data_IF_284266592165
#
_entry.id   IF_284266592165
#
_cell.length_a   1.000
_cell.length_b   1.000
_cell.length_c   1.000
_cell.angle_alpha   90.00
_cell.angle_beta   90.00
_cell.angle_gamma   90.00
#
_symmetry.space_group_name_H-M   'P 1'
#
loop_
_entity.id
_entity.type
_entity.pdbx_description
1 polymer ?
#
# COMPACT_ATOMS: atom_id res chain seq x y z
N UNK A 1 30.95 53.01 15.64
CA UNK A 1 29.83 51.79 15.31
C UNK A 1 30.02 50.71 15.90
N UNK A 2 30.02 49.98 16.56
CA UNK A 2 29.89 48.77 16.58
C UNK A 2 28.77 47.81 16.15
N UNK A 3 29.53 46.66 15.82
CA UNK A 3 28.98 45.88 14.30
C UNK A 3 27.60 44.77 15.67
N UNK A 4 26.55 44.86 15.08
CA UNK A 4 25.87 44.35 15.83
C UNK A 4 26.12 42.59 16.16
N UNK A 5 25.93 41.70 17.21
CA UNK A 5 25.84 40.55 17.86
C UNK A 5 25.75 39.86 16.64
N UNK A 6 24.93 39.69 15.56
CA UNK A 6 24.39 39.05 14.64
C UNK A 6 25.35 39.51 13.45
N UNK A 7 25.46 40.70 13.29
CA UNK A 7 27.05 40.99 12.65
C UNK A 7 28.34 40.18 12.75
N UNK A 8 27.90 40.46 13.84
CA UNK A 8 29.79 39.23 13.73
C UNK A 8 29.65 38.30 13.78
N UNK A 9 28.44 37.72 14.64
CA UNK A 9 28.03 35.78 14.00
C UNK A 9 27.99 35.78 12.36
N UNK A 10 27.60 36.26 11.90
CA UNK A 10 27.52 36.07 9.95
C UNK A 10 29.05 36.64 9.54
N UNK A 11 29.38 37.68 9.85
CA UNK A 11 31.19 37.40 9.95
C UNK A 11 31.94 36.34 10.28
N UNK A 12 31.83 35.86 11.74
CA UNK A 12 32.54 34.66 11.90
C UNK A 12 32.20 33.06 10.81
N UNK A 13 31.20 33.01 10.93
CA UNK A 13 30.61 32.12 10.01
C UNK A 13 31.23 32.32 8.97
N UNK A 14 31.30 33.33 7.81
CA UNK A 14 31.69 33.60 6.91
C UNK A 14 33.32 33.71 6.29
N UNK A 15 34.06 33.80 7.64
CA UNK A 15 35.30 33.57 7.55
C UNK A 15 35.96 32.41 7.84
N UNK A 16 34.82 31.32 8.42
CA UNK A 16 35.48 29.97 9.07
C UNK A 16 34.77 29.20 7.48
N UNK A 17 33.93 29.40 6.88
CA UNK A 17 33.81 28.79 5.59
C UNK A 17 34.32 29.51 4.81
N UNK A 18 34.88 30.69 4.75
CA UNK A 18 36.37 31.21 3.60
C UNK A 18 37.59 29.55 3.82
N UNK A 19 38.16 29.81 5.08
CA UNK A 19 39.29 29.55 5.75
C UNK A 19 39.50 27.50 5.19
N UNK A 20 37.76 26.99 5.13
CA UNK A 20 37.18 26.26 4.91
C UNK A 20 37.63 25.46 3.63
N UNK A 21 37.19 26.28 2.77
CA UNK A 21 37.12 26.32 1.14
C UNK A 21 38.54 26.65 0.60
N UNK A 22 38.83 27.55 1.17
CA UNK A 22 41.09 27.73 1.08
C UNK A 22 41.23 26.36 0.94
N UNK A 23 41.48 25.97 2.41
CA UNK A 23 41.79 24.60 2.70
C UNK A 23 41.26 23.16 1.92
N UNK A 24 39.91 23.43 1.20
CA UNK A 24 39.54 22.62 0.72
C UNK A 24 40.12 22.32 -0.79
N UNK A 25 39.95 23.81 -1.32
CA UNK A 25 40.44 23.99 -2.70
C UNK A 25 42.75 23.44 -3.12
N UNK A 26 43.24 23.92 -1.81
CA UNK A 26 44.82 23.45 -1.95
C UNK A 26 45.08 21.84 -1.83
N UNK A 27 43.87 21.65 -1.02
CA UNK A 27 44.11 20.16 -1.13
C UNK A 27 43.80 19.41 -2.20
N UNK A 28 43.07 20.01 -2.75
CA UNK A 28 42.53 19.33 -4.23
C UNK A 28 43.05 19.73 -5.98
N UNK A 29 44.20 20.60 -5.12
CA UNK A 29 45.57 21.15 -6.31
C UNK A 29 46.51 20.79 -5.98
N UNK A 30 46.95 19.95 -5.11
CA UNK A 30 48.33 19.41 -4.56
C UNK A 30 48.19 18.01 -5.66
N UNK A 31 48.67 18.31 -6.89
CA UNK A 31 49.60 17.53 -7.76
C UNK A 31 50.60 17.12 -7.23
N UNK A 32 50.60 15.32 -6.88
CA UNK A 32 51.93 15.03 -6.54
C UNK A 32 53.13 15.60 -7.31
N UNK A 33 53.79 15.70 -5.82
CA UNK A 33 55.68 15.62 -6.37
C UNK A 33 56.28 17.43 -6.44
N UNK A 34 56.33 17.67 -4.98
CA UNK A 34 57.68 18.31 -4.86
C UNK A 34 57.30 18.56 -3.43
N UNK A 35 58.33 17.79 -2.40
CA UNK A 35 58.57 18.29 -1.10
C UNK A 35 59.09 19.21 -0.63
N UNK A 36 58.20 20.30 0.12
CA UNK A 36 58.77 21.19 1.14
C UNK A 36 58.13 21.33 2.16
N UNK A 37 58.47 20.64 3.65
CA UNK A 37 58.14 19.89 4.92
C UNK A 37 57.00 20.99 5.23
N UNK A 38 55.58 20.21 5.69
CA UNK A 38 54.85 20.89 6.25
C UNK A 38 54.99 21.85 6.99
N UNK A 39 56.25 22.32 7.53
CA UNK A 39 56.77 23.29 9.09
C UNK A 39 56.38 24.66 7.85
N UNK A 40 56.74 24.80 6.55
CA UNK A 40 56.82 26.26 5.33
C UNK A 40 55.50 26.58 5.23
N UNK A 41 54.44 25.78 5.39
CA UNK A 41 53.18 26.19 5.01
C UNK A 41 52.64 27.20 6.32
N UNK A 42 53.00 27.22 7.46
CA UNK A 42 52.57 27.54 8.36
C UNK A 42 53.57 29.37 9.06
N UNK A 43 54.32 29.73 8.21
CA UNK A 43 54.81 31.14 8.27
C UNK A 43 54.27 31.99 7.77
N UNK A 44 53.55 31.90 6.47
CA UNK A 44 52.40 33.23 6.04
C UNK A 44 51.22 33.51 7.09
N UNK A 45 50.63 32.97 8.36
CA UNK A 45 50.18 32.20 8.61
C UNK A 45 50.09 33.48 9.54
N UNK A 46 51.42 34.00 10.16
CA UNK A 46 51.60 34.63 11.57
C UNK A 46 51.16 36.06 11.45
N UNK A 47 50.34 36.01 10.27
CA UNK A 47 49.36 37.92 10.31
C UNK A 47 48.13 36.92 11.60
N UNK A 48 47.78 37.02 12.81
CA UNK A 48 47.00 37.04 13.44
C UNK A 48 46.87 36.89 15.36
N UNK A 49 48.21 36.54 15.56
CA UNK A 49 48.40 35.89 16.68
C UNK A 49 47.36 37.50 17.71
N UNK A 50 48.08 38.41 17.63
CA UNK A 50 47.47 39.57 18.11
C UNK A 50 45.98 40.29 17.85
N UNK A 51 45.33 39.72 16.66
CA UNK A 51 44.25 39.98 16.54
C UNK A 51 43.23 38.52 17.67
N UNK A 52 43.88 38.01 17.84
CA UNK A 52 43.13 36.56 18.04
C UNK A 52 43.36 36.16 19.56
N UNK A 53 44.24 37.17 20.04
CA UNK A 53 44.46 37.69 21.52
C UNK A 53 43.83 39.16 22.00
N UNK A 54 43.76 39.62 20.95
CA UNK A 54 42.73 41.33 21.25
C UNK A 54 40.97 40.48 21.07
N UNK A 55 40.51 39.29 20.33
CA UNK A 55 39.17 38.55 20.26
C UNK A 55 39.44 37.89 21.57
N UNK A 56 40.34 37.09 22.31
CA UNK A 56 40.13 36.30 23.25
C UNK A 56 40.18 36.98 24.32
N UNK A 57 40.28 38.43 24.49
CA UNK A 57 40.45 39.41 25.92
C UNK A 57 38.83 39.91 25.58
N UNK A 58 38.48 39.89 24.59
CA UNK A 58 37.02 40.26 24.57
C UNK A 58 35.71 39.95 24.47
N UNK A 59 36.19 38.02 24.64
CA UNK A 59 35.45 37.03 24.71
C UNK A 59 35.26 36.75 26.40
N UNK A 60 36.02 37.36 27.24
CA UNK A 60 35.96 36.95 28.82
C UNK A 60 34.69 37.69 29.12
N UNK A 61 33.41 37.07 28.88
CA UNK A 61 32.35 37.49 29.71
C UNK A 61 31.49 35.88 29.98
N UNK A 62 31.35 35.90 31.14
CA UNK A 62 30.71 34.47 31.66
C UNK A 62 29.20 34.69 31.11
N UNK A 63 28.34 34.12 30.28
CA UNK A 63 27.64 33.81 29.71
C UNK A 63 26.97 33.24 28.40
N UNK A 64 28.08 33.41 27.20
CA UNK A 64 28.11 33.02 26.05
C UNK A 64 27.89 31.15 25.72
N UNK A 65 28.32 30.85 26.36
CA UNK A 65 28.73 29.68 26.65
C UNK A 65 27.18 28.62 26.45
N UNK A 66 26.47 29.11 27.66
CA UNK A 66 25.16 28.44 28.46
C UNK A 66 24.38 28.52 26.98
N UNK A 67 24.68 29.72 26.18
CA UNK A 67 23.45 30.29 25.29
C UNK A 67 23.37 29.07 23.22
N UNK A 68 25.23 29.32 23.04
CA UNK A 68 25.32 28.28 22.33
C UNK A 68 25.09 27.31 22.31
N UNK A 69 25.20 26.34 24.08
CA UNK A 69 24.37 24.99 23.96
C UNK A 69 23.04 25.06 23.89
N UNK A 70 22.77 26.14 24.39
CA UNK A 70 21.23 26.36 24.52
C UNK A 70 20.17 26.04 22.69
N UNK A 71 20.99 26.56 22.00
CA UNK A 71 20.95 26.99 20.38
C UNK A 71 21.21 25.59 19.81
N UNK A 72 22.35 24.63 20.01
CA UNK A 72 22.93 23.52 19.82
C UNK A 72 21.83 22.25 20.09
N UNK A 73 21.50 22.18 21.09
CA UNK A 73 19.87 21.69 22.03
C UNK A 73 18.77 21.83 21.60
N UNK A 74 18.33 23.17 20.89
CA UNK A 74 17.02 23.48 19.83
C UNK A 74 17.95 22.54 18.84
N UNK A 75 18.67 22.56 17.87
CA UNK A 75 19.02 22.46 16.73
C UNK A 75 18.64 20.88 16.63
N UNK A 76 19.17 20.12 17.84
CA UNK A 76 19.12 18.73 17.80
C UNK A 76 17.48 17.82 17.92
N UNK A 77 16.95 18.75 18.63
CA UNK A 77 15.53 18.48 19.07
C UNK A 77 15.07 18.56 17.73
N UNK A 78 15.29 20.07 16.85
CA UNK A 78 14.45 19.83 15.46
C UNK A 78 15.00 19.03 14.79
N UNK A 79 16.05 18.58 14.78
CA UNK A 79 16.58 17.37 13.94
C UNK A 79 16.17 16.27 13.86
N UNK A 80 16.01 16.05 15.21
CA UNK A 80 15.12 14.60 15.75
C UNK A 80 14.14 14.46 15.21
N UNK A 81 12.98 15.43 15.52
CA UNK A 81 11.72 15.60 15.29
C UNK A 81 11.51 15.41 13.53
N UNK A 82 12.24 16.24 12.99
CA UNK A 82 12.35 15.91 11.59
C UNK A 82 12.52 14.84 11.02
N UNK A 83 13.40 14.04 11.38
CA UNK A 83 14.10 12.74 11.19
C UNK A 83 12.48 11.33 11.33
N UNK A 84 11.98 12.08 12.58
CA UNK A 84 10.90 11.39 12.91
C UNK A 84 10.10 11.05 12.00
N UNK A 85 9.23 12.46 11.31
CA UNK A 85 8.07 12.93 10.50
C UNK A 85 8.75 12.12 9.22
N UNK A 86 9.75 12.21 8.95
CA UNK A 86 10.12 11.48 7.76
C UNK A 86 10.03 10.40 7.65
N UNK A 87 10.80 9.53 8.79
CA UNK A 87 10.32 8.13 9.09
C UNK A 87 8.45 7.84 9.08
N UNK A 88 7.95 8.54 9.40
CA UNK A 88 6.43 8.48 9.92
C UNK A 88 5.83 8.60 8.37
N UNK A 89 6.15 9.51 7.05
CA UNK A 89 6.15 9.88 6.35
C UNK A 89 6.51 8.45 5.30
N UNK A 90 7.67 8.01 5.46
CA UNK A 90 7.61 6.64 4.88
C UNK A 90 6.77 5.44 5.06
N UNK A 91 6.90 5.14 6.63
CA UNK A 91 5.67 3.98 6.91
C UNK A 91 4.25 4.35 5.90
N UNK A 92 4.13 5.63 6.41
CA UNK A 92 2.33 6.07 5.62
C UNK A 92 2.57 5.78 3.86
N UNK A 93 3.46 5.83 3.41
CA UNK A 93 3.96 5.83 1.24
C UNK A 93 4.06 4.15 1.48
N UNK A 94 4.97 3.41 2.25
CA UNK A 94 4.76 2.44 2.01
C UNK A 94 3.46 1.52 2.85
N UNK A 95 2.63 2.00 3.88
CA UNK A 95 1.14 1.07 4.07
C UNK A 95 0.90 1.77 2.50
N UNK A 96 0.48 2.39 2.13
CA UNK A 96 0.18 2.92 0.96
C UNK A 96 0.46 1.55 -0.35
N UNK A 97 1.24 1.83 -0.42
CA UNK A 97 1.85 0.65 -1.86
C UNK A 97 1.49 -0.75 -1.25
N UNK A 98 1.54 -0.72 -0.26
CA UNK A 98 1.40 -2.45 -0.02
C UNK A 98 -0.43 -3.12 0.05
N UNK A 99 -1.22 -2.17 -0.74
CA UNK A 99 -2.21 -1.97 -0.99
C UNK A 99 -2.48 -1.86 -3.06
N UNK A 100 -1.74 -1.70 -3.29
CA UNK A 100 -1.53 -1.91 -4.62
C UNK A 100 -1.31 -3.55 -4.79
N UNK A 101 -2.64 -4.26 -4.30
CA UNK A 101 -2.65 -5.72 -4.86
C UNK A 101 -2.79 -5.65 -6.34
N UNK A 102 -1.80 -7.12 -7.23
CA UNK A 102 -2.47 -7.05 -8.45
C UNK A 102 -3.75 -7.25 -8.56
N UNK A 103 -4.30 -7.03 -9.93
CA UNK A 103 -5.85 -6.89 -10.09
C UNK A 103 -5.92 -8.70 -10.16
N UNK A 104 -7.22 -9.19 -9.94
CA UNK A 104 -7.07 -10.61 -9.97
C UNK A 104 -7.04 -10.97 -11.50
N UNK A 105 -6.22 -11.85 -11.99
CA UNK A 105 -5.67 -11.99 -13.14
C UNK A 105 -6.61 -12.96 -13.65
N UNK A 106 -8.06 -13.77 -12.47
CA UNK A 106 -9.03 -14.97 -13.49
C UNK A 106 -10.22 -14.01 -12.63
N UNK A 107 -11.38 -14.40 -14.04
CA UNK A 107 -12.74 -13.44 -13.43
C UNK A 107 -13.36 -14.79 -14.02
N UNK A 108 -15.03 -14.86 -13.30
CA UNK A 108 -15.79 -15.74 -13.92
C UNK A 108 -17.12 -15.21 -14.02
N UNK A 109 -17.73 -15.48 -15.28
CA UNK A 109 -19.32 -14.51 -15.13
C UNK A 109 -20.29 -15.08 -14.45
N UNK A 110 -21.06 -14.43 -13.09
CA UNK A 110 -22.61 -14.37 -12.56
C UNK A 110 -23.48 -13.68 -13.01
N UNK A 111 -24.89 -14.28 -13.16
CA UNK A 111 -25.88 -13.63 -13.03
C UNK A 111 -26.79 -13.33 -12.68
N UNK A 112 -26.31 -11.80 -12.30
CA UNK A 112 -27.73 -11.70 -10.98
C UNK A 112 -28.57 -11.80 -10.89
N UNK A 113 -29.55 -12.61 -9.27
CA UNK A 113 -30.67 -13.03 -9.43
C UNK A 113 -31.92 -12.10 -8.82
N UNK A 114 -32.80 -12.41 -8.09
CA UNK A 114 -33.98 -11.54 -7.57
C UNK A 114 -32.96 -12.00 -6.20
N UNK A 115 -32.95 -10.56 -5.73
CA UNK A 115 -33.03 -10.49 -3.93
C UNK A 115 -31.55 -10.79 -3.84
N UNK A 116 -30.42 -10.45 -4.96
CA UNK A 116 -29.22 -10.74 -4.75
C UNK A 116 -28.56 -8.58 -4.67
N UNK A 117 -27.28 -8.77 -3.90
CA UNK A 117 -26.38 -7.65 -3.51
C UNK A 117 -24.84 -7.85 -3.48
N UNK A 118 -24.27 -7.00 -4.06
CA UNK A 118 -23.24 -7.14 -4.01
C UNK A 118 -22.31 -6.94 -2.43
N UNK A 119 -22.93 -6.61 -1.81
CA UNK A 119 -22.56 -7.92 -0.59
C UNK A 119 -22.59 -9.17 -0.24
N UNK A 120 -24.02 -9.59 -0.68
CA UNK A 120 -24.44 -11.12 -0.68
C UNK A 120 -23.80 -11.75 -1.88
N UNK A 121 -23.18 -11.40 -2.73
CA UNK A 121 -22.00 -11.95 -4.06
C UNK A 121 -21.02 -12.16 -3.13
N UNK A 122 -20.36 -10.94 -2.90
CA UNK A 122 -19.30 -10.92 -1.83
C UNK A 122 -18.62 -11.78 -1.59
N UNK A 123 -19.26 -11.84 0.13
CA UNK A 123 -19.99 -12.59 0.93
C UNK A 123 -19.90 -14.70 0.40
N UNK A 124 -20.13 -14.26 -0.31
CA UNK A 124 -20.68 -15.73 -1.01
C UNK A 124 -19.04 -16.40 -1.96
N UNK A 125 -18.63 -15.71 -2.59
CA UNK A 125 -17.43 -15.88 -3.29
C UNK A 125 -16.17 -15.57 -2.81
N UNK A 126 -16.15 -14.75 -1.65
CA UNK A 126 -15.19 -14.74 -0.69
C UNK A 126 -13.85 -13.56 -1.61
N UNK A 127 -14.90 -12.39 -1.60
CA UNK A 127 -14.21 -11.41 -2.88
C UNK A 127 -14.59 -10.28 -2.42
N UNK A 128 -14.24 -9.17 -2.66
CA UNK A 128 -14.73 -7.76 -2.03
C UNK A 128 -15.10 -7.26 -2.70
N UNK A 129 -16.22 -6.05 -2.15
CA UNK A 129 -16.94 -5.95 -3.06
C UNK A 129 -16.41 -4.79 -4.19
N UNK A 130 -15.05 -4.00 -3.44
CA UNK A 130 -14.30 -3.50 -4.48
C UNK A 130 -14.14 -3.99 -5.89
N UNK A 131 -13.24 -5.09 -5.33
CA UNK A 131 -12.86 -5.84 -6.70
C UNK A 131 -13.61 -6.28 -7.33
N UNK A 132 -15.15 -6.55 -7.36
CA UNK A 132 -16.34 -6.89 -7.92
C UNK A 132 -16.38 -5.84 -8.77
N UNK A 133 -16.20 -4.16 -8.58
CA UNK A 133 -16.83 -2.75 -8.89
C UNK A 133 -15.67 -2.74 -9.85
N UNK A 134 -14.38 -3.06 -9.01
CA UNK A 134 -13.24 -2.39 -10.35
C UNK A 134 -13.00 -3.30 -11.41
N UNK A 135 -13.42 -4.66 -11.46
CA UNK A 135 -13.48 -5.69 -12.85
C UNK A 135 -14.80 -5.66 -13.36
N UNK A 136 -15.70 -4.89 -12.93
CA UNK A 136 -17.03 -4.57 -13.68
C UNK A 136 -17.22 -3.01 -14.52
N UNK A 137 -16.69 -2.21 -13.64
CA UNK A 137 -16.15 -0.66 -13.91
C UNK A 137 -17.96 -0.21 -13.24
N UNK A 138 -18.03 -0.64 -11.94
CA UNK A 138 -19.50 -0.59 -11.42
C UNK A 138 -19.63 1.08 -10.57
N UNK A 139 -19.91 2.08 -11.13
CA UNK A 139 -20.11 3.02 -10.55
C UNK A 139 -21.29 3.38 -9.25
N UNK A 140 -21.65 2.01 -8.81
CA UNK A 140 -23.25 1.99 -8.37
C UNK A 140 -23.22 0.34 -7.73
N UNK A 141 -23.51 0.44 -6.39
CA UNK A 141 -24.25 -1.18 -5.70
C UNK A 141 -25.30 -1.50 -6.17
N UNK A 142 -26.04 -0.37 -7.51
CA UNK A 142 -27.42 -1.03 -7.28
C UNK A 142 -27.61 -2.09 -8.41
N UNK A 143 -27.92 -3.24 -8.24
CA UNK A 143 -27.57 -4.68 -9.24
C UNK A 143 -29.24 -4.87 -9.86
N UNK A 144 -29.15 -5.03 -11.18
CA UNK A 144 -29.96 -5.65 -12.31
C UNK A 144 -30.38 -7.02 -12.29
N UNK A 145 -31.68 -7.71 -12.30
CA UNK A 145 -31.85 -8.63 -12.22
C UNK A 145 -31.45 -9.21 -13.32
N UNK A 146 -30.67 -10.02 -13.85
CA UNK A 146 -29.90 -11.08 -15.05
C UNK A 146 -29.10 -9.98 -15.63
N UNK A 147 -28.57 -9.23 -15.16
CA UNK A 147 -27.31 -8.39 -15.06
C UNK A 147 -25.76 -9.85 -14.99
N UNK A 148 -24.88 -9.48 -15.98
CA UNK A 148 -23.87 -10.06 -15.27
C UNK A 148 -22.71 -9.84 -15.20
N UNK A 149 -22.18 -10.09 -14.13
CA UNK A 149 -21.02 -9.74 -13.49
C UNK A 149 -19.96 -10.56 -13.61
N UNK A 150 -18.83 -10.19 -14.09
CA UNK A 150 -17.17 -10.45 -13.68
C UNK A 150 -16.83 -11.05 -12.01
N UNK A 151 -16.60 -11.81 -11.71
CA UNK A 151 -16.39 -12.16 -10.02
C UNK A 151 -15.32 -12.74 -10.24
N UNK A 152 -14.10 -12.09 -9.30
CA UNK A 152 -12.95 -12.07 -9.15
C UNK A 152 -12.57 -13.95 -8.73
N UNK A 153 -12.25 -14.68 -9.46
CA UNK A 153 -11.72 -16.12 -8.28
C UNK A 153 -10.10 -15.22 -7.55
N UNK A 154 -10.98 -16.06 -5.94
CA UNK A 154 -9.76 -15.88 -4.92
C UNK A 154 -9.69 -17.63 -5.09
N UNK A 155 -8.46 -17.71 -4.47
CA UNK A 155 -7.68 -19.05 -3.77
C UNK A 155 -8.57 -19.99 -3.03
N UNK A 156 -9.52 -18.97 -2.03
CA UNK A 156 -10.38 -19.50 -1.15
C UNK A 156 -12.09 -19.93 -1.74
N UNK A 157 -12.37 -18.97 -2.88
CA UNK A 157 -13.59 -19.29 -3.34
C UNK A 157 -12.68 -20.62 -4.26
N UNK A 158 -11.97 -21.08 -4.84
CA UNK A 158 -12.13 -22.21 -5.15
C UNK A 158 -11.96 -23.81 -3.93
N UNK A 159 -10.79 -23.38 -3.24
CA UNK A 159 -10.84 -24.08 -1.88
C UNK A 159 -12.38 -24.45 -1.37
N UNK A 160 -13.34 -23.25 -1.11
CA UNK A 160 -14.42 -23.33 -0.84
C UNK A 160 -15.64 -24.55 -2.00
N UNK A 161 -15.21 -24.11 -3.28
CA UNK A 161 -15.92 -24.89 -4.28
C UNK A 161 -15.55 -26.35 -4.78
N UNK A 162 -14.48 -26.71 -3.87
CA UNK A 162 -13.48 -27.99 -3.91
C UNK A 162 -14.10 -28.80 -2.79
N UNK A 163 -14.48 -28.05 -1.63
CA UNK A 163 -14.91 -28.62 -0.11
C UNK A 163 -16.27 -28.88 -0.51
N UNK A 164 -17.18 -27.70 -0.71
CA UNK A 164 -18.39 -27.81 -1.35
C UNK A 164 -18.25 -29.73 -2.11
N UNK A 165 -17.63 -29.67 -3.04
CA UNK A 165 -17.48 -30.96 -3.96
C UNK A 165 -17.67 -32.22 -3.39
N UNK A 166 -16.46 -31.90 -2.14
CA UNK A 166 -16.17 -33.18 -1.77
C UNK A 166 -17.36 -33.93 -0.94
N UNK A 167 -17.78 -32.35 -0.09
CA UNK A 167 -18.71 -32.99 1.18
C UNK A 167 -20.20 -33.54 0.72
N UNK A 168 -20.63 -32.86 -0.58
CA UNK A 168 -21.55 -33.82 -1.13
C UNK A 168 -21.39 -34.97 -2.10
N UNK A 169 -20.07 -35.67 -2.06
CA UNK A 169 -19.78 -37.14 -2.53
C UNK A 169 -20.14 -38.11 -1.14
N UNK A 170 -20.33 -37.83 -0.03
CA UNK A 170 -20.49 -39.00 1.28
C UNK A 170 -22.05 -38.31 1.49
N UNK A 171 -22.45 -37.79 0.89
CA UNK A 171 -24.26 -37.81 1.76
C UNK A 171 -24.82 -38.86 0.94
N UNK A 172 -25.21 -40.09 1.65
CA UNK A 172 -26.65 -41.20 1.30
C UNK A 172 -27.61 -40.16 1.18
N UNK A 173 -27.54 -39.57 0.03
CA UNK A 173 -28.92 -39.41 -0.39
C UNK A 173 -29.79 -40.41 -1.32
N UNK A 174 -31.01 -40.62 -1.01
CA UNK A 174 -32.25 -41.69 -1.38
C UNK A 174 -32.36 -41.27 -3.09
N UNK A 175 -33.01 -42.72 -3.18
CA UNK A 175 -33.07 -43.54 -4.78
C UNK A 175 -34.18 -42.20 -5.67
N UNK A 176 -34.13 -40.85 -5.42
CA UNK A 176 -34.92 -40.14 -6.51
C UNK A 176 -33.95 -39.88 -7.77
N UNK A 177 -34.93 -40.40 -8.88
CA UNK A 177 -33.93 -40.32 -10.48
C UNK A 177 -34.62 -38.86 -10.97
N UNK A 178 -35.69 -37.96 -10.25
CA UNK A 178 -36.55 -37.54 -10.81
C UNK A 178 -36.93 -36.52 -9.64
N UNK A 179 -36.96 -34.94 -9.84
CA UNK A 179 -37.71 -34.12 -9.30
C UNK A 179 -38.76 -33.39 -10.01
N UNK A 180 -39.74 -32.99 -9.81
CA UNK A 180 -40.80 -32.53 -9.99
C UNK A 180 -40.77 -30.64 -9.92
N UNK A 181 -40.64 -30.18 -10.43
CA UNK A 181 -40.61 -28.47 -10.38
C UNK A 181 -41.73 -28.06 -9.39
N UNK A 182 -41.51 -27.95 -8.35
CA UNK A 182 -43.02 -27.07 -7.68
C UNK A 182 -43.20 -25.37 -7.77
N UNK A 183 -43.89 -24.72 -7.21
CA UNK A 183 -43.92 -22.98 -7.58
C UNK A 183 -42.91 -22.60 -7.37
N UNK A 184 -42.52 -21.77 -8.09
CA UNK A 184 -41.58 -20.65 -7.65
C UNK A 184 -40.04 -21.21 -7.30
N UNK A 185 -40.17 -22.61 -7.74
CA UNK A 185 -38.95 -23.24 -8.31
C UNK A 185 -37.83 -22.91 -9.10
N UNK A 186 -36.60 -23.00 -8.90
CA UNK A 186 -35.55 -22.06 -9.75
C UNK A 186 -34.73 -23.66 -9.98
N UNK A 187 -33.86 -23.60 -11.35
CA UNK A 187 -32.73 -24.55 -11.27
C UNK A 187 -31.71 -24.63 -10.29
N UNK A 188 -31.52 -23.37 -9.79
CA UNK A 188 -30.59 -23.05 -8.56
C UNK A 188 -31.22 -23.72 -7.29
N UNK A 189 -32.16 -23.27 -7.27
CA UNK A 189 -33.38 -23.68 -5.73
C UNK A 189 -33.05 -25.13 -5.38
N UNK A 190 -33.85 -26.08 -6.62
CA UNK A 190 -33.47 -26.98 -7.15
C UNK A 190 -32.21 -28.28 -6.95
N UNK A 191 -31.57 -27.84 -7.25
CA UNK A 191 -30.14 -28.10 -7.52
C UNK A 191 -29.53 -28.22 -5.45
N UNK A 192 -29.68 -27.33 -5.40
CA UNK A 192 -29.38 -26.44 -3.71
C UNK A 192 -29.99 -27.65 -2.76
N UNK A 193 -31.37 -28.06 -3.28
CA UNK A 193 -32.25 -28.70 -2.24
C UNK A 193 -32.39 -30.67 -2.46
N UNK A 194 -31.73 -30.94 -3.48
CA UNK A 194 -31.21 -32.10 -4.00
C UNK A 194 -29.85 -32.67 -3.98
N UNK A 195 -28.91 -31.34 -3.63
CA UNK A 195 -27.56 -31.55 -3.43
C UNK A 195 -26.71 -31.67 -4.60
N UNK A 196 -27.11 -31.32 -6.03
CA UNK A 196 -26.59 -31.72 -6.95
C UNK A 196 -25.95 -30.03 -7.72
N UNK A 197 -24.53 -30.21 -8.19
CA UNK A 197 -24.71 -29.18 -8.75
C UNK A 197 -25.21 -28.77 -9.76
N UNK A 198 -25.62 -27.21 -9.58
CA UNK A 198 -26.73 -26.40 -10.93
C UNK A 198 -25.88 -27.24 -11.86
N UNK A 199 -24.59 -26.90 -12.51
CA UNK A 199 -24.24 -27.03 -13.78
C UNK A 199 -24.72 -28.41 -14.42
N UNK A 200 -24.43 -29.89 -13.86
CA UNK A 200 -24.73 -31.10 -13.55
C UNK A 200 -26.31 -31.10 -13.82
N UNK A 201 -26.46 -30.22 -13.15
CA UNK A 201 -28.64 -30.80 -13.20
C UNK A 201 -28.70 -29.85 -14.99
N UNK A 202 -28.23 -29.14 -14.84
CA UNK A 202 -28.59 -28.32 -16.11
C UNK A 202 -28.18 -29.38 -17.23
N UNK A 203 -26.99 -29.67 -17.11
CA UNK A 203 -26.14 -30.59 -18.58
C UNK A 203 -26.80 -31.72 -18.29
N UNK A 204 -27.65 -32.75 -17.18
CA UNK A 204 -28.39 -33.78 -17.43
C UNK A 204 -29.52 -33.96 -18.16
N UNK A 205 -30.20 -32.50 -18.29
CA UNK A 205 -31.60 -32.58 -18.76
C UNK A 205 -31.78 -31.44 -19.63
N UNK A 206 -30.22 -31.47 -20.51
CA UNK A 206 -29.80 -30.68 -21.43
C UNK A 206 -30.55 -29.05 -21.73
N UNK A 207 -30.50 -28.66 -20.57
CA UNK A 207 -30.54 -27.12 -20.33
C UNK A 207 -29.34 -26.14 -20.24
N UNK A 208 -29.71 -25.36 -20.97
CA UNK A 208 -29.28 -23.84 -21.30
C UNK A 208 -29.53 -22.98 -20.50
N UNK A 209 -28.79 -21.50 -20.12
CA UNK A 209 -29.21 -20.61 -19.04
C UNK A 209 -30.64 -20.12 -19.28
N UNK A 210 -31.27 -20.49 -20.84
CA UNK A 210 -32.31 -19.59 -20.83
C UNK A 210 -33.71 -20.63 -21.03
N UNK A 211 -33.51 -21.70 -21.58
CA UNK A 211 -34.01 -23.09 -21.35
C UNK A 211 -34.57 -23.22 -19.65
N UNK A 212 -33.47 -23.04 -18.88
CA UNK A 212 -33.87 -23.45 -17.43
C UNK A 212 -34.31 -22.10 -16.71
N UNK A 213 -34.49 -21.25 -17.47
CA UNK A 213 -35.58 -20.16 -16.84
C UNK A 213 -36.79 -20.05 -17.08
N UNK A 214 -36.88 -20.85 -18.23
CA UNK A 214 -38.44 -21.19 -18.82
C UNK A 214 -39.24 -22.39 -17.99
N UNK A 215 -38.53 -23.14 -16.92
CA UNK A 215 -38.97 -24.26 -16.19
C UNK A 215 -40.60 -23.61 -15.75
N UNK A 216 -41.48 -24.51 -15.65
CA UNK A 216 -43.19 -24.51 -15.30
C UNK A 216 -42.64 -25.70 -14.06
N UNK A 217 -44.01 -24.95 -13.11
CA UNK A 217 -44.69 -26.16 -12.18
C UNK A 217 -45.13 -27.54 -12.78
N UNK A 218 -44.84 -28.47 -12.26
CA UNK A 218 -44.83 -29.53 -13.06
C UNK A 218 -43.97 -30.28 -13.91
N UNK A 219 -42.53 -29.55 -14.31
CA UNK A 219 -41.59 -29.88 -15.68
C UNK A 219 -41.07 -31.03 -14.38
N UNK A 220 -40.16 -32.70 -14.94
CA UNK A 220 -39.99 -33.26 -14.34
C UNK A 220 -38.45 -33.28 -14.92
N UNK A 221 -37.58 -33.01 -13.79
CA UNK A 221 -36.14 -32.80 -13.92
C UNK A 221 -35.30 -33.85 -13.33
N UNK A 222 -34.87 -34.44 -14.11
CA UNK A 222 -33.89 -35.43 -13.94
C UNK A 222 -32.27 -35.25 -12.70
N UNK A 223 -32.32 -35.91 -11.77
CA UNK A 223 -31.38 -35.99 -10.75
C UNK A 223 -30.33 -36.49 -10.31
N UNK A 224 -30.09 -37.74 -10.91
CA UNK A 224 -28.90 -38.68 -11.19
C UNK A 224 -28.52 -38.80 -12.59
#
# INVERSE_FOLDING_TARGET
>A
MGLSRRDTIIVAVLINAGLLTMLFATAMNSDHDRVSSPAEAYQDLALNEELVEEVKAEVTEKGAEDEIDQMLQEMADRAAKEKERELLAKKEKAKAEETKKEAPKNTFAYKVQSGDSLDKISRKHGVSIRDINEVNDLQSSALRIGQVLNIPETPQAKQKLEEMTKEIAEVDVEEQEFYTVGNGDSPWKIARKTGIALQKLLDINGLDADSARRLRPGDRLRIR
#
